data_IF_157560753802
#
_entry.id   IF_157560753802
#
_cell.length_a   1.000
_cell.length_b   1.000
_cell.length_c   1.000
_cell.angle_alpha   90.00
_cell.angle_beta   90.00
_cell.angle_gamma   90.00
#
_symmetry.space_group_name_H-M   'P 1'
#
loop_
_entity.id
_entity.type
_entity.pdbx_description
1 polymer ?
#
# COMPACT_ATOMS: atom_id res chain seq x y z
N UNK A 1 -22.71 -8.94 -18.28
CA UNK A 1 -22.00 -8.29 -18.83
C UNK A 1 -21.18 -7.39 -17.82
N UNK A 2 -19.89 -6.39 -18.52
CA UNK A 2 -18.97 -5.65 -17.76
C UNK A 2 -20.21 -4.40 -17.67
N UNK A 3 -21.10 -3.77 -18.80
CA UNK A 3 -21.85 -2.82 -19.27
C UNK A 3 -22.82 -3.26 -18.28
N UNK A 4 -23.39 -4.02 -17.78
CA UNK A 4 -24.59 -4.57 -17.00
C UNK A 4 -24.01 -3.75 -15.74
N UNK A 5 -22.83 -3.82 -15.13
CA UNK A 5 -22.47 -3.71 -13.73
C UNK A 5 -22.76 -2.41 -13.72
N UNK A 6 -22.17 -1.61 -14.34
CA UNK A 6 -22.21 0.02 -14.23
C UNK A 6 -23.20 0.23 -14.67
N UNK A 7 -24.66 -0.21 -14.88
CA UNK A 7 -26.04 0.63 -15.18
C UNK A 7 -26.98 0.42 -14.09
N UNK A 8 -26.18 0.55 -12.68
CA UNK A 8 -27.30 0.63 -11.67
C UNK A 8 -26.09 1.22 -10.45
N UNK A 9 -26.08 2.04 -9.66
CA UNK A 9 -25.20 2.11 -8.49
C UNK A 9 -24.77 1.42 -7.88
N UNK A 10 -25.30 0.62 -7.52
CA UNK A 10 -25.42 -0.52 -6.36
C UNK A 10 -24.08 -1.88 -7.17
N UNK A 11 -24.02 -2.35 -8.68
CA UNK A 11 -23.41 -2.60 -9.48
C UNK A 11 -22.08 -2.05 -9.46
N UNK A 12 -22.02 -0.34 -9.31
CA UNK A 12 -20.85 0.50 -9.50
C UNK A 12 -19.96 0.28 -8.19
N UNK A 13 -20.74 -0.03 -7.12
CA UNK A 13 -20.46 0.36 -5.36
C UNK A 13 -19.67 -1.38 -5.28
N UNK A 14 -20.31 -2.27 -5.57
CA UNK A 14 -19.78 -3.83 -5.23
C UNK A 14 -19.00 -4.13 -6.40
N UNK A 15 -18.18 -3.06 -7.84
CA UNK A 15 -16.86 -3.46 -7.92
C UNK A 15 -16.09 -2.36 -7.43
N UNK A 16 -16.35 -1.40 -6.96
CA UNK A 16 -15.27 -0.80 -5.97
C UNK A 16 -14.65 -1.70 -5.13
N UNK A 17 -15.86 -2.29 -4.54
CA UNK A 17 -15.66 -3.26 -3.28
C UNK A 17 -14.58 -4.60 -3.47
N UNK A 18 -14.98 -5.16 -4.70
CA UNK A 18 -13.93 -5.86 -4.95
C UNK A 18 -12.83 -5.34 -5.61
N UNK A 19 -12.68 -3.71 -5.89
CA UNK A 19 -11.07 -3.67 -6.07
C UNK A 19 -10.24 -3.60 -4.56
N UNK A 20 -11.22 -3.36 -3.20
CA UNK A 20 -10.82 -3.48 -1.82
C UNK A 20 -10.19 -4.61 -1.77
N UNK A 21 -10.98 -5.88 -2.15
CA UNK A 21 -10.53 -7.17 -1.56
C UNK A 21 -9.14 -7.80 -2.09
N UNK A 22 -8.33 -6.66 -2.95
CA UNK A 22 -7.11 -7.24 -2.55
C UNK A 22 -5.67 -6.76 -2.02
N UNK A 23 -6.79 -5.63 -0.99
CA UNK A 23 -5.52 -4.98 -0.18
C UNK A 23 -5.25 -6.82 1.21
N UNK A 24 -3.80 -6.69 0.89
CA UNK A 24 -3.75 -7.83 2.18
C UNK A 24 -4.00 -7.61 3.30
N UNK A 25 -4.88 -8.60 4.25
CA UNK A 25 -4.97 -8.97 5.67
C UNK A 25 -3.07 -9.19 6.52
N UNK A 26 -2.52 -8.21 6.72
CA UNK A 26 -1.42 -8.41 7.39
C UNK A 26 -1.11 -8.59 8.93
N UNK A 27 -2.15 -8.30 9.37
CA UNK A 27 -2.65 -8.59 10.73
C UNK A 27 -3.47 -9.51 11.10
N UNK A 28 -3.62 -10.64 9.84
CA UNK A 28 -4.07 -11.40 10.08
C UNK A 28 -2.77 -12.71 10.98
N UNK A 29 -2.84 -13.03 11.94
CA UNK A 29 -1.98 -14.02 12.42
C UNK A 29 -2.26 -15.45 12.71
N UNK A 30 -3.57 -16.08 12.31
CA UNK A 30 -4.43 -16.62 12.20
C UNK A 30 -4.30 -17.94 11.45
N UNK A 31 -3.67 -18.84 11.50
CA UNK A 31 -3.79 -19.25 10.44
C UNK A 31 -4.99 -20.29 10.03
N UNK A 32 -5.16 -19.65 8.74
CA UNK A 32 -6.22 -20.17 7.54
C UNK A 32 -5.67 -21.14 6.61
N UNK A 33 -6.93 -22.38 6.86
CA UNK A 33 -6.81 -23.88 6.17
C UNK A 33 -5.75 -23.53 4.75
N UNK A 34 -4.85 -24.45 4.03
CA UNK A 34 -4.17 -24.70 3.91
C UNK A 34 -4.72 -24.47 2.42
N UNK A 35 -6.04 -24.46 1.86
CA UNK A 35 -6.55 -23.79 1.02
C UNK A 35 -6.74 -22.90 0.32
N UNK A 36 -6.30 -21.51 1.33
CA UNK A 36 -6.52 -20.40 1.24
C UNK A 36 -5.23 -19.57 0.82
N UNK A 37 -4.53 -19.53 -0.45
CA UNK A 37 -3.59 -19.45 -1.28
C UNK A 37 -3.69 -17.62 -1.15
N UNK A 38 -4.85 -17.02 -0.36
CA UNK A 38 -5.20 -15.52 -0.01
C UNK A 38 -4.60 -15.02 1.21
N UNK A 39 -4.35 -16.02 2.54
CA UNK A 39 -4.12 -15.53 3.46
C UNK A 39 -2.88 -16.64 4.10
N UNK A 40 -1.64 -15.80 3.91
CA UNK A 40 -0.76 -16.45 4.72
C UNK A 40 -0.69 -15.57 5.87
N UNK A 41 -0.77 -15.93 6.89
CA UNK A 41 -1.19 -15.24 8.08
C UNK A 41 0.54 -14.45 8.47
N UNK A 42 0.33 -13.21 8.75
CA UNK A 42 1.70 -12.50 9.21
C UNK A 42 3.00 -12.61 8.07
N UNK A 43 3.22 -12.64 7.54
CA UNK A 43 4.26 -13.40 6.48
C UNK A 43 5.43 -12.70 6.23
N UNK A 44 5.17 -11.47 7.43
CA UNK A 44 6.76 -10.80 7.47
C UNK A 44 7.17 -11.08 8.71
N UNK A 45 6.48 -10.67 9.67
CA UNK A 45 7.08 -11.48 11.15
C UNK A 45 7.98 -12.58 11.15
N UNK A 46 7.05 -13.68 10.17
CA UNK A 46 7.25 -15.44 10.61
C UNK A 46 8.68 -15.32 9.49
N UNK A 47 8.59 -14.40 8.48
CA UNK A 47 9.79 -14.51 8.05
C UNK A 47 11.02 -13.44 8.23
N UNK A 48 10.73 -13.04 9.24
CA UNK A 48 12.09 -12.25 10.22
C UNK A 48 13.11 -12.53 10.79
N UNK A 49 14.00 -12.00 11.77
CA UNK A 49 14.60 -12.84 13.41
C UNK A 49 13.54 -12.11 14.55
N UNK A 50 12.39 -11.79 14.32
CA UNK A 50 11.50 -11.34 15.71
C UNK A 50 10.52 -12.49 16.20
N UNK A 51 10.63 -13.84 14.90
CA UNK A 51 9.35 -14.67 15.58
C UNK A 51 9.51 -15.72 14.01
N UNK A 52 9.21 -17.06 14.53
CA UNK A 52 9.94 -18.26 13.64
C UNK A 52 8.43 -18.92 13.63
N UNK A 53 8.06 -19.54 12.23
CA UNK A 53 7.04 -20.49 12.59
C UNK A 53 7.24 -21.67 13.41
N UNK A 54 5.93 -22.39 14.06
CA UNK A 54 6.17 -23.70 14.49
C UNK A 54 5.69 -24.58 13.52
N UNK A 55 5.00 -24.44 12.75
CA UNK A 55 4.10 -25.11 11.38
C UNK A 55 4.61 -25.03 10.18
N UNK A 56 4.78 -25.70 9.57
CA UNK A 56 5.71 -25.75 8.13
C UNK A 56 4.36 -25.17 7.19
N UNK A 57 5.47 -23.88 6.99
CA UNK A 57 5.17 -22.68 6.78
C UNK A 57 6.16 -22.23 5.95
N UNK A 58 5.78 -21.87 4.07
CA UNK A 58 6.35 -21.00 3.45
C UNK A 58 6.92 -19.70 3.87
N UNK A 59 6.66 -19.16 4.70
CA UNK A 59 7.55 -18.11 5.34
C UNK A 59 9.20 -18.66 5.89
N UNK A 60 8.89 -19.74 6.68
CA UNK A 60 10.51 -21.05 6.74
C UNK A 60 11.22 -20.49 5.68
N UNK A 61 11.08 -20.64 4.37
CA UNK A 61 12.00 -21.11 3.17
C UNK A 61 12.44 -19.69 2.99
N UNK A 62 12.12 -18.46 3.40
CA UNK A 62 12.75 -17.18 3.95
C UNK A 62 13.57 -17.40 4.55
N UNK A 63 13.64 -17.80 5.74
CA UNK A 63 14.12 -17.99 7.11
C UNK A 63 15.15 -18.97 6.72
N UNK A 64 15.11 -20.08 6.03
CA UNK A 64 16.10 -21.04 5.95
C UNK A 64 16.77 -20.88 4.53
N UNK A 65 17.05 -19.40 4.03
CA UNK A 65 17.45 -19.05 1.99
C UNK A 65 17.24 -20.05 1.46
N UNK A 66 15.90 -20.82 1.43
CA UNK A 66 15.23 -21.52 0.19
C UNK A 66 14.52 -21.72 -0.56
N UNK A 67 13.61 -20.00 -0.48
CA UNK A 67 12.81 -19.62 -1.96
C UNK A 67 13.67 -18.69 -2.40
N UNK A 68 13.34 -19.21 -4.53
CA UNK A 68 13.64 -18.59 -5.51
C UNK A 68 12.15 -18.55 -6.26
N UNK A 69 12.57 -17.93 -6.93
CA UNK A 69 11.57 -17.56 -8.39
C UNK A 69 10.97 -18.49 -8.58
N UNK A 70 10.80 -19.93 -8.64
CA UNK A 70 10.17 -20.91 -9.03
C UNK A 70 9.48 -21.59 -7.52
N UNK A 71 9.74 -20.99 -7.04
CA UNK A 71 8.61 -20.94 -5.37
C UNK A 71 7.42 -20.30 -5.26
N UNK A 72 6.49 -20.73 -6.41
CA UNK A 72 5.52 -20.29 -6.89
C UNK A 72 4.66 -19.56 -5.61
N UNK A 73 4.36 -20.39 -4.62
CA UNK A 73 3.23 -19.92 -3.26
C UNK A 73 3.18 -19.11 -3.11
N UNK A 74 3.85 -18.31 -2.39
CA UNK A 74 3.61 -17.17 -1.78
C UNK A 74 3.98 -16.08 -2.03
N UNK A 75 5.23 -15.57 -3.37
CA UNK A 75 5.68 -14.61 -3.72
C UNK A 75 4.96 -14.23 -5.08
N UNK A 76 5.38 -15.37 -6.45
CA UNK A 76 4.31 -15.28 -7.45
C UNK A 76 2.39 -15.16 -6.99
N UNK A 77 2.21 -15.23 -6.18
CA UNK A 77 0.67 -15.25 -5.88
C UNK A 77 0.67 -13.65 -5.91
N UNK A 78 1.41 -13.23 -4.71
CA UNK A 78 1.05 -11.46 -4.24
C UNK A 78 1.18 -11.01 -5.63
N UNK A 79 2.57 -11.13 -5.76
CA UNK A 79 2.48 -10.78 -7.97
C UNK A 79 1.12 -10.29 -8.70
N UNK A 80 0.51 -11.72 -8.97
CA UNK A 80 -1.08 -12.00 -9.58
C UNK A 80 -1.51 -11.44 -8.67
N UNK A 81 -1.69 -11.45 -7.56
CA UNK A 81 -2.92 -10.58 -7.10
C UNK A 81 -2.86 -9.34 -6.80
N UNK A 82 -1.97 -8.35 -6.75
CA UNK A 82 -1.73 -6.73 -6.77
C UNK A 82 -1.90 -6.27 -8.40
N UNK A 83 -1.47 -6.91 -8.90
CA UNK A 83 -1.37 -7.26 -10.65
C UNK A 83 -3.01 -6.80 -11.08
N UNK A 84 -3.55 -8.05 -10.56
CA UNK A 84 -5.59 -8.10 -10.63
C UNK A 84 -5.99 -7.02 -10.11
N UNK A 85 -5.59 -6.26 -8.56
CA UNK A 85 -6.15 -5.10 -8.48
C UNK A 85 -5.86 -4.10 -9.05
N UNK A 86 -4.69 -3.80 -9.80
CA UNK A 86 -4.28 -2.66 -10.27
C UNK A 86 -5.28 -2.75 -12.28
N UNK A 87 -5.65 -3.61 -12.55
CA UNK A 87 -6.16 -3.92 -13.56
C UNK A 87 -7.58 -3.67 -13.17
N UNK A 88 -8.40 -4.08 -12.02
CA UNK A 88 -9.55 -4.30 -11.92
C UNK A 88 -9.78 -2.68 -11.22
N UNK A 89 -8.86 -1.81 -10.70
CA UNK A 89 -9.01 -0.54 -10.41
C UNK A 89 -9.04 0.59 -11.94
N UNK A 90 -8.08 0.10 -12.51
CA UNK A 90 -8.32 0.77 -14.08
C UNK A 90 -9.52 0.27 -15.01
N UNK A 91 -10.01 -1.21 -14.96
CA UNK A 91 -11.12 -1.34 -15.53
C UNK A 91 -12.97 -0.45 -14.83
N UNK A 92 -12.52 -0.19 -13.76
CA UNK A 92 -13.68 0.37 -12.42
C UNK A 92 -13.52 1.89 -13.28
N UNK A 93 -12.26 2.80 -13.04
CA UNK A 93 -12.55 3.86 -13.71
C UNK A 93 -12.55 4.07 -14.56
N UNK A 94 -12.47 3.41 -16.14
CA UNK A 94 -12.59 3.83 -17.12
C UNK A 94 -14.33 3.37 -17.63
N UNK A 95 -15.31 3.01 -16.62
CA UNK A 95 -16.61 2.42 -16.88
C UNK A 95 -17.44 3.02 -15.93
N UNK A 96 -16.72 3.10 -14.52
CA UNK A 96 -18.14 4.43 -13.51
C UNK A 96 -18.52 5.12 -13.80
N UNK A 97 -18.49 6.32 -15.09
CA UNK A 97 -18.84 7.04 -15.65
C UNK A 97 -20.12 6.60 -15.83
N UNK A 98 -20.79 5.56 -16.45
CA UNK A 98 -21.86 4.79 -16.69
C UNK A 98 -22.83 4.75 -15.59
N UNK A 99 -22.46 4.53 -14.52
CA UNK A 99 -23.24 4.63 -13.35
C UNK A 99 -23.86 5.82 -13.35
N UNK A 100 -24.98 5.33 -12.84
CA UNK A 100 -26.08 6.56 -12.03
C UNK A 100 -25.35 7.32 -11.10
N UNK A 101 -24.68 8.23 -10.95
CA UNK A 101 -23.88 8.48 -9.64
C UNK A 101 -23.92 10.44 -9.91
N UNK A 102 -24.07 10.67 -8.46
CA UNK A 102 -23.56 12.16 -8.15
C UNK A 102 -22.07 12.22 -9.08
N UNK A 103 -21.75 13.66 -9.27
CA UNK A 103 -20.52 14.36 -9.60
C UNK A 103 -19.19 13.94 -8.37
N UNK A 104 -20.06 14.01 -7.20
CA UNK A 104 -19.41 14.14 -6.09
C UNK A 104 -19.04 12.66 -5.63
N UNK A 105 -20.25 11.84 -5.88
CA UNK A 105 -19.65 10.44 -5.73
C UNK A 105 -19.22 9.58 -6.47
N UNK A 106 -18.97 9.98 -7.89
CA UNK A 106 -17.93 9.45 -8.72
C UNK A 106 -17.08 9.67 -8.50
N UNK A 107 -16.69 11.47 -8.62
CA UNK A 107 -15.01 11.44 -8.10
C UNK A 107 -14.40 10.86 -6.89
N UNK A 108 -15.30 11.23 -5.95
CA UNK A 108 -14.80 10.28 -4.38
C UNK A 108 -14.36 8.54 -5.22
N UNK A 109 -15.24 7.67 -5.72
CA UNK A 109 -14.93 6.64 -6.11
C UNK A 109 -14.02 6.46 -6.88
N UNK A 110 -13.23 7.10 -7.86
CA UNK A 110 -12.52 7.44 -8.67
C UNK A 110 -11.32 7.36 -8.51
N UNK A 111 -11.41 8.76 -7.55
CA UNK A 111 -10.14 9.08 -6.30
C UNK A 111 -10.19 7.85 -5.43
N UNK A 112 -10.91 6.48 -4.95
CA UNK A 112 -10.36 5.40 -4.37
C UNK A 112 -10.16 4.78 -4.81
N UNK A 113 -10.22 4.73 -6.42
CA UNK A 113 -10.11 3.19 -6.86
C UNK A 113 -8.64 3.69 -7.69
N UNK A 114 -8.20 5.14 -7.21
CA UNK A 114 -7.29 5.66 -8.21
C UNK A 114 -6.26 5.04 -6.90
N UNK A 115 -6.17 5.86 -5.67
CA UNK A 115 -5.50 5.39 -4.48
C UNK A 115 -5.20 3.68 -4.51
N UNK A 116 -6.28 3.22 -3.89
CA UNK A 116 -5.99 1.81 -4.28
C UNK A 116 -4.95 0.93 -5.17
N UNK A 117 -4.61 1.86 -6.49
CA UNK A 117 -4.13 0.96 -7.59
C UNK A 117 -2.79 2.01 -7.10
N UNK A 118 -2.64 3.10 -6.38
CA UNK A 118 -1.26 3.38 -6.07
C UNK A 118 -0.53 2.26 -4.64
N UNK A 119 -1.67 1.98 -3.92
CA UNK A 119 -1.05 0.90 -3.01
C UNK A 119 -0.71 -0.25 -3.51
N UNK A 120 -1.38 -0.97 -4.44
CA UNK A 120 -0.99 -1.96 -5.42
C UNK A 120 0.19 -2.28 -5.70
N UNK A 121 1.20 -1.03 -6.09
CA UNK A 121 2.20 -0.35 -6.84
C UNK A 121 3.34 -0.78 -5.93
N UNK A 122 2.91 0.17 -4.52
CA UNK A 122 3.48 0.46 -3.22
C UNK A 122 4.18 -1.15 -2.47
N UNK A 123 2.38 -2.20 -2.66
CA UNK A 123 2.71 -3.51 -1.94
C UNK A 123 3.94 -4.01 -3.14
N UNK A 124 3.89 -4.13 -4.46
CA UNK A 124 4.81 -4.45 -5.77
C UNK A 124 6.11 -4.32 -5.34
N UNK A 125 6.52 -2.89 -5.65
CA UNK A 125 7.84 -2.06 -5.40
C UNK A 125 8.21 -2.84 -3.99
N UNK A 126 7.36 -2.68 -3.01
CA UNK A 126 8.07 -3.35 -0.92
C UNK A 126 8.48 -4.49 -1.79
N UNK A 127 7.84 -5.51 -2.15
CA UNK A 127 7.81 -6.64 -2.70
C UNK A 127 8.96 -7.29 -3.25
N UNK A 128 8.96 -6.86 -4.46
CA UNK A 128 9.59 -7.23 -5.72
C UNK A 128 10.46 -6.24 -6.04
N UNK A 129 11.04 -5.14 -5.70
CA UNK A 129 11.60 -4.12 -6.04
C UNK A 129 11.12 -3.12 -7.46
N UNK A 130 11.55 -3.05 -8.22
CA UNK A 130 11.10 -1.97 -9.70
C UNK A 130 10.36 -3.09 -10.47
N UNK A 131 9.20 -2.33 -10.88
CA UNK A 131 8.29 -3.02 -11.61
C UNK A 131 7.52 -2.19 -12.74
N UNK A 132 7.07 -2.93 -14.07
CA UNK A 132 6.50 -2.41 -14.82
C UNK A 132 5.34 -1.81 -14.19
N UNK A 133 5.24 -0.17 -14.56
CA UNK A 133 4.12 0.57 -14.17
C UNK A 133 3.20 0.49 -16.01
N UNK A 134 1.34 -0.12 -15.63
CA UNK A 134 0.67 0.39 -16.72
C UNK A 134 0.12 1.49 -17.00
N UNK A 135 0.74 2.10 -17.90
CA UNK A 135 -0.17 3.71 -17.83
C UNK A 135 -2.14 3.14 -18.63
N UNK A 136 -1.71 2.04 -18.73
CA UNK A 136 -3.49 1.84 -19.58
C UNK A 136 -4.08 0.13 -19.44
N UNK A 137 -5.22 0.06 -19.51
CA UNK A 137 -5.60 -1.55 -19.44
C UNK A 137 -5.02 -2.38 -21.01
N UNK A 138 -4.58 -3.36 -20.76
CA UNK A 138 -4.46 -4.35 -21.97
C UNK A 138 -5.54 -5.15 -22.31
N UNK A 139 -5.77 -4.98 -23.57
CA UNK A 139 -7.11 -5.70 -24.04
C UNK A 139 -7.19 -7.21 -23.93
N UNK A 140 -7.80 -8.09 -23.43
CA UNK A 140 -7.74 -9.39 -23.15
C UNK A 140 -7.31 -10.03 -24.48
N UNK A 141 -7.31 -9.88 -25.94
CA UNK A 141 -6.55 -10.47 -27.03
C UNK A 141 -5.21 -9.41 -26.98
N UNK A 142 -4.27 -9.25 -26.22
CA UNK A 142 -3.08 -8.82 -26.34
C UNK A 142 -1.71 -9.66 -26.71
N UNK A 143 -1.31 -10.34 -27.41
CA UNK A 143 -0.11 -11.00 -28.08
C UNK A 143 0.74 -10.86 -26.71
N UNK A 144 0.90 -11.69 -26.03
CA UNK A 144 1.72 -11.96 -25.12
C UNK A 144 3.17 -11.69 -25.17
N UNK A 145 3.99 -11.56 -26.33
CA UNK A 145 4.84 -10.66 -26.36
C UNK A 145 5.17 -8.98 -26.38
N UNK A 146 3.81 -8.65 -25.90
CA UNK A 146 3.14 -7.20 -26.16
C UNK A 146 3.44 -7.33 -24.49
N UNK A 147 2.87 -8.09 -23.93
CA UNK A 147 3.03 -8.17 -22.36
C UNK A 147 3.78 -8.09 -21.85
N UNK A 148 5.19 -8.46 -22.28
CA UNK A 148 6.53 -8.73 -21.67
C UNK A 148 7.07 -6.79 -21.50
N UNK A 149 6.79 -6.16 -20.80
CA UNK A 149 7.39 -4.78 -20.66
C UNK A 149 8.33 -4.91 -19.58
N UNK A 150 9.24 -4.46 -19.81
CA UNK A 150 10.70 -3.71 -19.21
C UNK A 150 10.00 -3.23 -17.75
N UNK A 151 10.69 -3.52 -16.81
CA UNK A 151 10.79 -2.60 -14.95
C UNK A 151 10.76 -1.47 -15.49
N UNK A 152 10.03 -0.71 -14.90
CA UNK A 152 10.83 0.87 -14.43
C UNK A 152 11.67 0.45 -13.74
N UNK A 153 12.31 1.93 -13.65
CA UNK A 153 13.14 2.27 -12.15
C UNK A 153 12.55 2.80 -11.04
N UNK A 154 12.76 2.42 -9.63
CA UNK A 154 12.62 2.43 -8.52
C UNK A 154 12.29 4.15 -8.58
N UNK A 155 12.69 4.87 -8.72
CA UNK A 155 12.41 6.03 -8.78
C UNK A 155 11.37 6.56 -9.14
N UNK A 156 10.81 6.14 -10.75
CA UNK A 156 9.47 6.23 -11.48
C UNK A 156 8.74 5.79 -11.06
N UNK A 157 8.67 4.06 -10.30
CA UNK A 157 7.61 3.73 -9.39
C UNK A 157 7.53 4.51 -8.34
N UNK A 158 8.43 4.85 -7.28
CA UNK A 158 7.83 5.80 -6.02
C UNK A 158 7.10 7.19 -6.45
N UNK A 159 7.97 7.63 -7.87
CA UNK A 159 7.54 8.95 -7.98
C UNK A 159 5.91 8.74 -8.82
N UNK A 160 5.58 7.74 -9.49
CA UNK A 160 4.53 7.57 -10.17
C UNK A 160 3.57 7.25 -8.10
N UNK A 161 3.71 6.19 -7.76
CA UNK A 161 2.66 6.04 -6.11
C UNK A 161 2.32 7.10 -5.92
N UNK A 162 3.59 8.04 -5.53
CA UNK A 162 3.63 9.60 -4.18
C UNK A 162 2.62 10.31 -5.31
N UNK A 163 2.53 10.54 -6.71
CA UNK A 163 1.93 11.19 -7.56
C UNK A 163 -0.06 10.98 -7.64
N UNK A 164 -0.12 9.50 -7.63
CA UNK A 164 -1.29 9.13 -7.61
C UNK A 164 -1.92 9.09 -6.59
N UNK A 165 -1.19 8.64 -5.43
CA UNK A 165 -1.93 9.14 -3.74
C UNK A 165 -1.97 10.97 -3.78
N UNK A 166 -1.55 11.74 -4.11
CA UNK A 166 -1.61 13.41 -4.11
C UNK A 166 -2.70 13.65 -4.88
N UNK A 167 -2.85 12.68 -6.06
CA UNK A 167 -3.56 13.58 -6.67
C UNK A 167 -4.76 12.93 -6.91
N UNK A 168 -5.42 11.28 -5.60
CA UNK A 168 -6.60 10.68 -5.46
C UNK A 168 -6.82 12.08 -4.09
N UNK A 169 -5.73 12.67 -3.62
CA UNK A 169 -6.12 13.33 -2.13
C UNK A 169 -7.19 14.69 -2.98
N UNK A 170 -6.51 15.20 -4.22
CA UNK A 170 -6.98 16.48 -4.51
C UNK A 170 -8.33 16.13 -5.12
N UNK A 171 -8.37 15.08 -6.02
CA UNK A 171 -9.76 14.86 -6.89
C UNK A 171 -10.98 13.97 -6.18
N UNK A 172 -11.08 13.91 -4.86
CA UNK A 172 -11.98 13.28 -4.35
C UNK A 172 -12.54 12.40 -3.49
N UNK A 173 -11.02 12.46 -3.00
CA UNK A 173 -10.82 11.34 -1.19
C UNK A 173 -11.57 12.28 -0.24
N UNK A 174 -12.52 11.55 0.58
CA UNK A 174 -12.60 11.95 1.88
C UNK A 174 -11.84 12.54 2.59
N UNK A 175 -11.99 13.78 3.49
CA UNK A 175 -11.37 14.72 4.35
C UNK A 175 -11.52 13.32 5.34
N UNK A 176 -12.70 12.70 5.71
CA UNK A 176 -12.77 11.99 7.03
C UNK A 176 -13.54 10.73 6.79
N UNK A 177 -13.35 9.24 6.15
CA UNK A 177 -14.44 8.80 5.81
C UNK A 177 -14.90 7.76 7.18
N UNK A 178 -14.46 8.10 8.02
CA UNK A 178 -15.32 7.41 9.21
C UNK A 178 -16.37 7.97 9.82
N UNK A 179 -16.54 9.22 9.64
CA UNK A 179 -18.04 10.12 9.53
C UNK A 179 -19.37 9.34 9.68
N UNK A 180 -19.04 8.55 8.17
CA UNK A 180 -20.05 7.68 8.03
C UNK A 180 -19.65 6.11 8.90
N UNK A 181 -20.52 6.20 9.94
CA UNK A 181 -19.76 4.67 10.43
C UNK A 181 -20.75 3.72 9.59
N UNK A 182 -21.84 3.93 8.67
CA UNK A 182 -22.36 2.70 7.68
C UNK A 182 -21.66 2.30 6.68
N UNK A 183 -21.61 3.31 5.86
CA UNK A 183 -20.76 3.06 4.94
C UNK A 183 -19.10 3.56 4.07
N UNK A 184 -18.57 4.28 5.11
CA UNK A 184 -17.62 5.42 5.21
C UNK A 184 -16.44 4.13 6.07
N UNK A 185 -17.01 3.45 7.03
CA UNK A 185 -15.84 2.56 7.51
C UNK A 185 -14.97 1.53 6.68
N UNK A 186 -13.87 1.63 6.52
CA UNK A 186 -12.59 0.90 6.08
C UNK A 186 -12.26 0.99 4.86
N UNK A 187 -13.20 2.52 3.89
CA UNK A 187 -12.97 3.00 2.88
C UNK A 187 -11.53 3.99 3.05
N UNK A 188 -10.61 4.12 2.11
CA UNK A 188 -9.70 5.28 1.53
C UNK A 188 -9.95 6.74 1.70
N UNK A 189 -9.66 7.47 2.53
CA UNK A 189 -9.45 8.59 3.06
C UNK A 189 -8.42 9.40 2.80
N UNK A 190 -8.10 10.56 3.14
CA UNK A 190 -6.98 12.03 2.93
C UNK A 190 -5.91 11.58 3.69
N UNK A 191 -6.15 11.38 4.75
CA UNK A 191 -4.99 10.59 6.00
C UNK A 191 -4.35 9.02 5.77
N UNK A 192 -5.44 8.13 5.22
CA UNK A 192 -4.94 7.20 4.87
C UNK A 192 -3.81 7.17 3.51
N UNK A 193 -4.80 7.97 2.70
CA UNK A 193 -3.81 8.36 1.66
C UNK A 193 -1.99 9.16 1.67
N UNK A 194 -2.27 10.00 2.83
CA UNK A 194 -1.24 10.86 3.66
C UNK A 194 -0.30 9.87 3.93
N UNK A 195 -0.70 8.78 4.67
CA UNK A 195 0.23 7.26 5.56
C UNK A 195 1.18 7.10 4.51
N UNK A 196 0.31 6.11 3.42
CA UNK A 196 0.92 5.31 2.55
C UNK A 196 1.80 6.66 1.90
N UNK A 197 1.52 7.84 1.28
CA UNK A 197 3.03 8.76 0.44
C UNK A 197 4.15 8.81 1.58
N UNK A 198 3.78 8.91 3.15
CA UNK A 198 5.08 8.88 4.09
C UNK A 198 5.75 7.59 3.84
N UNK A 199 4.97 6.78 4.05
CA UNK A 199 5.73 5.11 4.09
C UNK A 199 6.39 5.03 2.56
N UNK A 200 5.45 5.16 1.74
CA UNK A 200 6.23 4.97 0.38
C UNK A 200 7.81 5.53 -0.23
N UNK A 201 7.41 7.25 0.66
CA UNK A 201 8.94 8.16 0.82
C UNK A 201 9.64 7.64 1.35
N UNK A 202 9.58 6.88 2.89
CA UNK A 202 10.37 6.57 3.63
C UNK A 202 10.78 5.41 3.29
N UNK A 203 10.48 4.15 2.56
CA UNK A 203 10.85 3.40 1.38
C UNK A 203 11.84 3.83 0.64
N UNK A 204 11.66 4.77 -0.12
CA UNK A 204 12.73 5.29 -1.20
C UNK A 204 14.10 5.99 -0.85
N UNK A 205 13.85 6.61 0.81
CA UNK A 205 14.83 7.02 1.50
C UNK A 205 16.30 6.63 1.62
N UNK A 206 15.27 4.70 1.88
CA UNK A 206 15.59 3.81 2.91
C UNK A 206 16.99 3.02 1.88
N UNK A 207 18.41 3.04 3.13
CA UNK A 207 19.22 2.14 2.44
C UNK A 207 19.10 1.41 0.92
N UNK A 208 18.15 -0.13 1.13
CA UNK A 208 17.98 -0.67 0.26
C UNK A 208 17.33 0.12 -0.90
N UNK A 209 16.53 1.02 -1.19
CA UNK A 209 16.01 1.82 -2.38
C UNK A 209 16.93 3.17 -2.58
N UNK A 210 17.95 3.56 -2.01
CA UNK A 210 18.31 4.71 -2.26
C UNK A 210 19.59 5.16 -2.95
N UNK A 211 19.65 2.98 -3.54
CA UNK A 211 21.21 3.53 -4.08
C UNK A 211 22.34 2.93 -3.09
N UNK A 212 22.45 2.89 -2.03
CA UNK A 212 23.72 2.62 -1.37
C UNK A 212 23.64 1.19 -1.05
N UNK A 213 22.66 0.10 -1.14
CA UNK A 213 22.31 -1.20 -1.58
C UNK A 213 23.35 -1.46 -2.65
N UNK A 214 24.71 -2.14 -2.87
CA UNK A 214 25.43 -2.53 -3.55
C UNK A 214 24.69 -4.36 -4.14
N UNK A 215 23.74 -4.85 -3.64
CA UNK A 215 23.30 -5.84 -4.37
C UNK A 215 22.37 -6.18 -5.42
N UNK A 216 21.67 -4.62 -5.81
CA UNK A 216 21.10 -4.75 -6.90
C UNK A 216 21.73 -3.09 -7.71
N UNK A 217 22.63 -3.41 -7.87
CA UNK A 217 23.47 -1.97 -8.33
C UNK A 217 23.81 -2.32 -10.44
N UNK A 218 23.68 -3.78 -9.99
CA UNK A 218 24.03 -4.28 -11.74
C UNK A 218 22.53 -4.94 -12.08
N UNK A 219 21.62 -4.46 -11.41
CA UNK A 219 20.36 -5.07 -11.84
C UNK A 219 19.85 -4.09 -13.08
N UNK A 220 19.94 -4.52 -13.95
CA UNK A 220 19.49 -3.84 -15.59
C UNK A 220 18.62 -4.10 -16.08
N UNK A 221 17.77 -3.79 -17.20
CA UNK A 221 16.55 -4.34 -18.40
C UNK A 221 17.89 -4.83 -19.24
N UNK A 222 16.94 -5.22 -20.51
CA UNK A 222 17.68 -5.81 -21.51
C UNK A 222 18.36 -4.17 -22.28
N UNK A 223 17.92 -3.34 -22.13
CA UNK A 223 18.54 -2.24 -23.05
C UNK A 223 19.79 -1.82 -22.21
N UNK A 224 20.22 -2.23 -21.03
CA UNK A 224 21.14 -1.26 -20.08
C UNK A 224 20.98 -0.44 -19.09
N UNK A 225 19.12 -0.21 -19.05
CA UNK A 225 18.51 0.66 -18.02
C UNK A 225 18.81 0.06 -16.57
N UNK A 226 19.62 1.10 -15.86
CA UNK A 226 19.63 0.84 -14.29
C UNK A 226 18.36 1.10 -13.33
N UNK A 227 18.09 -0.09 -12.95
CA UNK A 227 16.54 0.25 -11.82
C UNK A 227 16.96 0.64 -11.07
N UNK A 228 17.83 0.94 -10.10
CA UNK A 228 18.03 0.95 -8.90
C UNK A 228 18.85 2.53 -8.93
N UNK A 229 19.10 3.26 -8.50
CA UNK A 229 19.47 4.77 -8.74
C UNK A 229 21.29 4.69 -8.09
N UNK A 230 22.03 5.14 -8.51
CA UNK A 230 23.63 5.30 -8.25
C UNK A 230 23.49 5.96 -6.86
N UNK A 231 24.40 4.98 -5.67
CA UNK A 231 24.49 5.71 -4.48
C UNK A 231 24.74 7.42 -4.35
N UNK A 232 23.45 8.01 -3.36
CA UNK A 232 23.67 9.47 -3.66
C UNK A 232 24.57 10.13 -2.45
N UNK A 233 24.98 11.14 -3.06
CA UNK A 233 25.79 11.98 -1.85
C UNK A 233 24.66 12.38 -0.68
N UNK A 234 25.36 13.33 0.16
CA UNK A 234 24.99 13.46 1.91
C UNK A 234 23.74 13.99 1.60
N UNK A 235 23.95 15.28 0.22
CA UNK A 235 23.07 16.18 0.04
C UNK A 235 22.00 15.59 -0.03
N UNK A 236 21.64 14.92 -1.10
CA UNK A 236 20.56 14.03 -2.01
C UNK A 236 20.02 13.31 -0.83
N UNK A 237 20.47 12.37 -0.07
CA UNK A 237 20.27 11.98 1.28
C UNK A 237 19.46 12.48 1.90
N UNK A 238 19.89 13.54 2.49
CA UNK A 238 19.30 14.72 3.55
C UNK A 238 17.95 15.24 2.89
N UNK A 239 18.13 15.67 1.35
CA UNK A 239 16.95 15.82 0.79
C UNK A 239 15.88 14.96 0.58
N UNK A 240 16.12 13.83 0.63
CA UNK A 240 14.81 12.44 0.65
C UNK A 240 14.24 12.38 2.03
N UNK A 241 15.56 12.35 3.29
CA UNK A 241 14.49 12.52 4.26
C UNK A 241 13.98 14.15 4.41
N UNK A 242 14.27 14.92 4.19
CA UNK A 242 13.38 15.98 4.27
C UNK A 242 11.97 15.93 3.77
N UNK A 243 12.00 15.04 2.76
CA UNK A 243 10.68 15.08 2.17
C UNK A 243 9.84 14.32 2.75
N UNK A 244 10.11 13.25 3.44
CA UNK A 244 9.30 12.32 4.64
C UNK A 244 9.34 13.22 5.81
N UNK A 245 10.19 13.84 6.58
CA UNK A 245 9.78 15.32 7.44
C UNK A 245 9.03 16.04 7.04
N UNK A 246 8.87 16.44 5.72
CA UNK A 246 7.59 17.77 4.93
C UNK A 246 6.27 16.65 5.32
N UNK A 247 6.52 15.74 4.65
CA UNK A 247 5.20 14.82 4.94
C UNK A 247 4.59 14.35 6.15
N UNK A 248 5.25 13.84 6.98
CA UNK A 248 4.99 14.02 8.07
C UNK A 248 4.49 14.82 9.08
N UNK A 249 5.05 15.94 8.97
CA UNK A 249 4.26 17.60 9.34
C UNK A 249 3.19 17.74 8.73
N UNK A 250 2.94 17.36 7.47
CA UNK A 250 2.04 17.95 6.85
C UNK A 250 0.65 16.86 7.70
N UNK A 251 1.21 15.56 7.69
CA UNK A 251 -0.17 14.49 8.22
C UNK A 251 -0.22 15.25 9.77
N UNK A 252 0.83 15.79 10.36
CA UNK A 252 0.25 16.12 12.14
C UNK A 252 -0.84 17.45 11.85
N UNK A 253 -0.11 18.62 11.02
CA UNK A 253 -0.96 19.89 10.72
C UNK A 253 -2.31 19.31 10.22
N UNK A 254 -2.56 18.51 9.21
CA UNK A 254 -3.58 18.02 8.48
C UNK A 254 -5.04 17.72 9.19
N UNK A 255 -4.42 16.51 10.07
CA UNK A 255 -4.85 15.10 11.11
C UNK A 255 -4.33 14.91 12.37
N UNK A 256 -3.87 15.92 12.67
CA UNK A 256 -3.29 15.45 14.27
C UNK A 256 -4.45 15.65 15.34
N UNK A 257 -5.48 16.50 15.09
CA UNK A 257 -7.08 16.86 15.98
C UNK A 257 -7.23 15.26 16.03
N UNK A 258 -7.28 14.48 14.43
CA UNK A 258 -7.91 12.88 14.67
C UNK A 258 -7.09 12.21 15.28
N UNK A 259 -5.80 12.00 14.77
CA UNK A 259 -4.89 10.82 14.96
C UNK A 259 -3.76 11.56 16.12
N UNK A 260 -4.21 10.96 17.15
CA UNK A 260 -2.89 11.65 18.26
C UNK A 260 -2.01 9.94 18.88
N UNK A 261 -1.35 10.35 19.83
CA UNK A 261 -0.97 9.25 20.98
C UNK A 261 -1.97 9.07 21.90
N UNK A 262 -2.30 8.06 22.69
CA UNK A 262 -3.07 8.12 23.47
C UNK A 262 -2.33 8.00 24.76
N UNK A 263 -2.72 9.02 25.50
CA UNK A 263 -2.14 9.14 26.59
C UNK A 263 -2.83 8.80 27.56
N UNK A 264 -2.34 8.38 29.15
CA UNK A 264 -3.48 7.65 30.11
C UNK A 264 -2.01 7.97 31.34
N UNK A 265 -3.35 7.81 32.69
CA UNK A 265 -2.58 7.90 33.68
C UNK A 265 -2.25 6.39 34.08
N UNK A 266 -2.10 6.09 35.39
CA UNK A 266 -2.27 4.17 35.80
C UNK A 266 -2.96 3.73 35.79
N UNK A 267 -4.08 4.66 36.31
CA UNK A 267 -5.07 3.81 36.54
C UNK A 267 -6.47 3.66 34.89
N UNK A 268 -5.62 3.92 33.76
CA UNK A 268 -6.37 3.73 32.42
C UNK A 268 -6.98 4.98 32.02
N UNK A 269 -7.03 6.30 32.72
CA UNK A 269 -7.46 7.25 32.55
C UNK A 269 -7.35 8.34 31.44
N UNK A 270 -7.86 8.15 30.19
CA UNK A 270 -6.68 9.54 29.35
C UNK A 270 -6.99 10.68 30.15
N UNK A 271 -5.76 11.08 29.45
CA UNK A 271 -4.69 12.65 29.99
C UNK A 271 -4.69 13.45 28.68
N UNK A 272 -4.29 14.67 28.94
CA UNK A 272 -4.17 15.39 27.64
C UNK A 272 -2.72 15.19 26.99
N UNK A 273 -1.84 14.46 27.91
CA UNK A 273 -0.82 14.83 27.26
C UNK A 273 0.20 14.33 27.77
N UNK A 274 1.64 14.04 27.70
CA UNK A 274 2.99 13.39 28.05
C UNK A 274 3.58 14.15 29.67
N UNK A 275 2.93 15.40 29.49
CA UNK A 275 3.19 16.09 30.60
C UNK A 275 2.14 16.16 31.65
N UNK A 276 1.04 15.40 31.50
CA UNK A 276 -0.03 15.44 32.39
C UNK A 276 0.32 14.78 33.59
N UNK A 277 -0.18 15.09 34.86
CA UNK A 277 0.08 15.05 35.76
C UNK A 277 -0.30 13.33 36.20
N UNK A 278 0.51 12.38 36.58
CA UNK A 278 -0.15 10.75 36.64
C UNK A 278 0.46 10.36 35.40
N UNK A 279 0.49 10.76 34.03
CA UNK A 279 0.88 10.28 32.74
C UNK A 279 1.81 9.06 33.07
N UNK A 280 1.35 7.73 32.42
CA UNK A 280 2.30 6.51 32.67
C UNK A 280 2.77 5.86 30.99
N UNK A 281 3.39 6.10 30.50
CA UNK A 281 3.76 5.59 29.18
C UNK A 281 3.55 4.44 29.24
N UNK A 282 3.66 3.15 30.06
CA UNK A 282 3.52 1.97 29.78
C UNK A 282 2.01 1.69 29.85
N UNK A 283 0.96 2.25 30.31
CA UNK A 283 -0.59 1.85 30.65
C UNK A 283 -1.22 2.79 29.09
N UNK A 284 -0.36 3.25 28.86
CA UNK A 284 -0.32 4.29 27.11
C UNK A 284 -0.29 3.75 26.11
N UNK A 285 0.66 3.15 26.41
CA UNK A 285 1.35 1.68 25.16
C UNK A 285 0.33 0.33 25.35
N UNK A 286 0.11 -0.04 26.70
CA UNK A 286 -0.82 -1.19 26.75
C UNK A 286 -2.05 -0.96 26.44
N UNK A 287 -2.74 0.23 26.65
CA UNK A 287 -4.03 0.78 25.99
C UNK A 287 -4.25 0.99 24.60
N UNK A 288 -3.22 1.17 24.07
CA UNK A 288 -3.08 1.35 22.60
C UNK A 288 -2.68 0.05 22.21
N UNK A 289 -2.11 -0.87 22.67
CA UNK A 289 -2.26 -2.43 21.70
C UNK A 289 -3.15 -3.10 21.86
N UNK A 290 -4.23 -2.27 22.65
CA UNK A 290 -5.34 -3.86 23.31
C UNK A 290 -6.99 -2.88 22.52
N UNK A 291 -6.98 -1.73 21.71
CA UNK A 291 -7.92 -1.52 21.24
C UNK A 291 -7.42 -1.84 20.07
#
# INVERSE_FOLDING_TARGET
SLKEIFTTRDGALRYLSNVYTFLPDEFNQRQVHETSLYRTPGPWTGSSDEAEWTNDNKGKLINNNSIDATEGTMVLYRWKSWFSGIHEAAVFTENVDQAPLTVTERNQWKAEARALRAIYYFYLVRTYGPVPLLEKDFPMDTPSDELQLPRNTVDECFDFIVSELKGAQNDGLLDDASTDKVSGYGRIDKAIAQAFIIEALTYRASWLFNGECNYYSDLANTDGTKLFPNKPDEATKRANWQKVINECNTFFSNYGSRYHLMYTNKDGVSVSGPDSEGFSPTESYRRAVRT
#
